data_IF_955277999952
#
_entry.id   IF_955277999952
#
_cell.length_a   1.000
_cell.length_b   1.000
_cell.length_c   1.000
_cell.angle_alpha   90.00
_cell.angle_beta   90.00
_cell.angle_gamma   90.00
#
_symmetry.space_group_name_H-M   'P 1'
#
loop_
_entity.id
_entity.type
_entity.pdbx_description
1 polymer ?
#
# COMPACT_ATOMS: atom_id res chain seq x y z
N UNK A 1 -26.41 -15.58 -12.56
CA UNK A 1 -25.70 -15.19 -12.65
C UNK A 1 -24.51 -15.28 -11.50
N UNK A 2 -22.84 -16.02 -11.95
CA UNK A 2 -22.00 -16.36 -10.59
C UNK A 2 -21.14 -14.88 -10.76
N UNK A 3 -20.78 -14.25 -10.16
CA UNK A 3 -20.10 -12.94 -9.31
C UNK A 3 -18.68 -13.57 -9.52
N UNK A 4 -17.56 -12.96 -9.86
CA UNK A 4 -16.41 -12.77 -9.50
C UNK A 4 -15.90 -12.89 -8.32
N UNK A 5 -15.61 -13.88 -7.39
CA UNK A 5 -14.80 -12.99 -5.90
C UNK A 5 -13.42 -12.39 -6.02
N UNK A 6 -13.57 -10.94 -5.45
CA UNK A 6 -12.19 -10.56 -5.43
C UNK A 6 -11.55 -11.24 -3.90
N UNK A 7 -10.14 -11.69 -4.29
CA UNK A 7 -9.12 -12.34 -3.41
C UNK A 7 -8.00 -11.59 -2.97
N UNK A 8 -7.90 -11.67 -1.95
CA UNK A 8 -6.16 -10.78 -1.86
C UNK A 8 -5.45 -11.74 -1.13
N UNK A 9 -4.54 -11.76 -1.09
CA UNK A 9 -2.99 -12.36 0.10
C UNK A 9 -2.66 -11.45 1.22
N UNK A 10 -2.01 -12.80 2.21
CA UNK A 10 -1.86 -11.56 3.34
C UNK A 10 -0.68 -10.91 2.97
N UNK A 11 0.39 -11.35 1.88
CA UNK A 11 1.06 -9.72 1.50
C UNK A 11 0.99 -8.85 1.15
N UNK A 12 0.14 -8.88 0.02
CA UNK A 12 -0.55 -7.46 -0.89
C UNK A 12 -1.09 -6.80 0.70
N UNK A 13 -2.25 -7.60 0.89
CA UNK A 13 -2.71 -6.44 2.45
C UNK A 13 -2.01 -5.59 3.73
N UNK A 14 -0.75 -6.20 3.48
CA UNK A 14 0.38 -5.67 4.46
C UNK A 14 1.14 -4.81 3.52
N UNK A 15 1.43 -5.01 2.13
CA UNK A 15 1.75 -3.71 1.54
C UNK A 15 0.94 -2.52 0.91
N UNK A 16 -0.49 -2.97 1.04
CA UNK A 16 -1.51 -1.95 1.12
C UNK A 16 -1.27 -0.91 2.30
N UNK A 17 -1.04 -1.29 3.39
CA UNK A 17 -0.99 -0.51 5.15
C UNK A 17 0.07 0.95 4.31
N UNK A 18 1.11 0.26 3.41
CA UNK A 18 2.46 1.53 3.60
C UNK A 18 1.79 2.63 2.33
N UNK A 19 0.45 2.49 1.81
CA UNK A 19 -0.09 3.79 1.03
C UNK A 19 -0.29 4.97 2.25
N UNK A 20 0.02 6.39 1.34
CA UNK A 20 -0.50 7.62 2.00
C UNK A 20 -1.85 7.57 2.49
N UNK A 21 -2.95 7.08 1.80
CA UNK A 21 -4.06 6.41 1.82
C UNK A 21 -4.48 6.02 3.19
N UNK A 22 -3.78 5.04 3.49
CA UNK A 22 -4.00 4.19 4.78
C UNK A 22 -3.43 4.90 6.25
N UNK A 23 -2.77 6.18 6.06
CA UNK A 23 -1.93 7.11 6.77
C UNK A 23 -3.15 8.10 7.43
N UNK A 24 -4.30 8.28 6.70
CA UNK A 24 -5.02 9.48 6.61
C UNK A 24 -6.46 8.53 7.64
N UNK A 25 -7.10 9.08 8.22
CA UNK A 25 -7.99 9.00 9.11
C UNK A 25 -9.07 9.32 8.82
N UNK A 26 -10.50 8.49 8.71
CA UNK A 26 -11.73 8.77 7.90
C UNK A 26 -12.27 10.03 8.94
N UNK A 27 -13.17 10.75 7.86
CA UNK A 27 -13.71 11.77 8.12
C UNK A 27 -14.43 11.83 9.12
N UNK A 28 -15.28 11.07 9.46
CA UNK A 28 -16.22 10.75 10.63
C UNK A 28 -15.97 9.51 11.80
N UNK A 29 -14.55 9.74 12.22
CA UNK A 29 -14.11 8.87 13.11
C UNK A 29 -14.16 9.35 14.40
N UNK A 30 -15.00 9.00 15.00
CA UNK A 30 -15.37 9.11 16.89
C UNK A 30 -14.46 9.49 17.44
N UNK A 31 -14.09 9.98 18.42
CA UNK A 31 -13.44 10.09 19.38
C UNK A 31 -13.72 9.72 20.46
N UNK A 32 -13.06 8.29 20.55
CA UNK A 32 -13.31 7.54 21.59
C UNK A 32 -12.39 7.46 22.48
N UNK A 33 -12.15 7.37 24.14
CA UNK A 33 -11.14 7.70 25.13
C UNK A 33 -10.36 6.05 25.16
N UNK A 34 -9.21 5.90 24.82
CA UNK A 34 -8.87 4.94 24.55
C UNK A 34 -8.42 3.96 23.51
N UNK A 35 -9.57 4.73 22.54
CA UNK A 35 -9.62 3.28 21.09
C UNK A 35 -9.07 3.84 19.83
N UNK A 36 -9.76 5.26 19.87
CA UNK A 36 -9.56 6.23 19.17
C UNK A 36 -8.24 7.03 19.81
N UNK A 37 -7.20 7.42 18.36
CA UNK A 37 -6.83 8.48 18.49
C UNK A 37 -6.40 8.98 17.77
N UNK A 38 -7.30 10.70 17.16
CA UNK A 38 -7.24 11.42 16.89
C UNK A 38 -5.40 11.87 16.28
N UNK A 39 -4.92 11.29 15.68
CA UNK A 39 -3.89 11.84 15.15
C UNK A 39 -4.26 13.02 14.26
N UNK A 40 -3.21 14.25 15.13
CA UNK A 40 -3.66 16.13 15.31
C UNK A 40 -3.67 16.39 13.60
N UNK A 41 -3.90 15.65 12.57
CA UNK A 41 -4.12 16.17 11.14
C UNK A 41 -5.70 16.83 10.62
N UNK A 42 -6.17 17.13 11.60
CA UNK A 42 -7.56 17.89 11.39
C UNK A 42 -6.98 19.19 10.67
N UNK A 43 -7.48 19.53 9.62
CA UNK A 43 -6.86 20.56 9.40
C UNK A 43 -5.70 21.11 8.70
N UNK A 44 -5.68 20.39 7.72
CA UNK A 44 -4.14 21.53 6.36
C UNK A 44 -5.54 21.18 5.03
N UNK A 45 -5.74 22.35 4.56
CA UNK A 45 -5.95 22.75 3.47
C UNK A 45 -5.44 21.73 2.51
N UNK A 46 -6.21 21.44 0.95
CA UNK A 46 -5.77 21.15 -0.07
C UNK A 46 -4.54 21.95 -0.44
N UNK A 47 -3.25 21.87 -0.36
CA UNK A 47 -2.27 22.39 -1.12
C UNK A 47 -1.21 21.12 -1.86
N UNK A 48 -1.12 20.64 -2.59
CA UNK A 48 -0.50 19.67 -3.72
C UNK A 48 0.58 19.44 -3.40
N UNK A 49 1.52 18.06 -4.10
CA UNK A 49 2.60 17.71 -4.10
C UNK A 49 2.86 17.16 -3.28
N UNK A 50 3.62 15.37 -3.31
CA UNK A 50 4.39 14.74 -4.29
C UNK A 50 4.31 13.52 -4.14
N UNK A 51 4.15 12.44 -5.55
CA UNK A 51 4.45 11.05 -5.61
C UNK A 51 5.61 10.97 -5.18
N UNK A 52 6.16 10.29 -4.25
CA UNK A 52 7.46 9.51 -4.84
C UNK A 52 7.63 8.37 -4.28
N UNK A 53 7.26 7.53 -5.81
CA UNK A 53 7.47 6.19 -6.00
C UNK A 53 8.63 6.14 -6.19
N UNK A 54 9.21 5.04 -4.81
CA UNK A 54 10.09 4.21 -5.03
C UNK A 54 10.12 2.79 -5.22
N UNK A 55 9.75 2.45 -6.35
CA UNK A 55 10.34 1.06 -6.89
C UNK A 55 11.39 0.58 -6.30
N UNK A 56 11.93 -0.22 -5.15
CA UNK A 56 12.86 -1.16 -5.27
C UNK A 56 12.49 -2.45 -5.31
N UNK A 57 12.31 -3.02 -6.51
CA UNK A 57 13.00 -4.10 -7.06
C UNK A 57 14.44 -4.31 -7.15
N UNK A 58 15.35 -4.69 -6.16
CA UNK A 58 16.29 -5.02 -6.44
C UNK A 58 16.54 -6.87 -5.72
N UNK A 59 16.85 -7.27 -7.23
CA UNK A 59 17.54 -8.80 -7.15
C UNK A 59 18.56 -8.70 -8.00
N UNK A 60 20.06 -8.44 -7.99
CA UNK A 60 20.69 -8.70 -8.75
C UNK A 60 20.88 -10.08 -9.16
N UNK A 61 20.86 -10.42 -10.44
CA UNK A 61 20.58 -11.74 -11.59
C UNK A 61 21.58 -13.13 -11.87
N UNK A 62 21.03 -14.22 -11.58
CA UNK A 62 21.42 -15.61 -12.12
C UNK A 62 21.49 -15.95 -13.59
N UNK A 63 22.66 -16.70 -14.44
CA UNK A 63 22.50 -16.64 -16.05
C UNK A 63 21.25 -17.39 -16.61
N UNK A 64 21.24 -17.21 -17.86
CA UNK A 64 20.76 -18.38 -18.69
C UNK A 64 22.11 -19.58 -19.27
N UNK A 65 22.30 -20.27 -18.83
CA UNK A 65 22.98 -21.28 -19.70
C UNK A 65 21.95 -22.61 -19.72
N UNK A 66 21.61 -22.39 -21.27
CA UNK A 66 21.34 -23.55 -22.09
C UNK A 66 21.80 -23.81 -23.67
N UNK A 67 23.06 -24.27 -23.52
CA UNK A 67 23.44 -24.96 -24.56
C UNK A 67 22.85 -26.47 -25.24
N UNK A 68 22.61 -26.32 -26.04
CA UNK A 68 22.03 -27.21 -26.74
C UNK A 68 23.02 -27.64 -28.05
N UNK A 69 23.86 -28.78 -28.05
CA UNK A 69 24.22 -29.36 -29.39
C UNK A 69 23.47 -30.23 -30.32
N UNK A 70 22.89 -30.72 -31.18
CA UNK A 70 23.08 -31.20 -32.07
C UNK A 70 22.90 -30.67 -33.56
#
# INVERSE_FOLDING_TARGET
LAGTHIIYDHKFLLECKNSPVARTPPCCLPQIPGVTSLAQSSLVKPEEVKEQNESQETMPGEQPRHTAPV
#
